data_IF_739745809921
#
_entry.id   IF_739745809921
#
_cell.length_a   1.000
_cell.length_b   1.000
_cell.length_c   1.000
_cell.angle_alpha   90.00
_cell.angle_beta   90.00
_cell.angle_gamma   90.00
#
_symmetry.space_group_name_H-M   'P 1'
#
loop_
_entity.id
_entity.type
_entity.pdbx_description
1 polymer ?
#
# COMPACT_ATOMS: atom_id res chain seq x y z
N UNK A 1 -1.02 -54.48 2.12
CA UNK A 1 -1.97 -53.92 1.21
C UNK A 1 -2.44 -52.72 2.07
N UNK A 2 -2.24 -51.59 2.29
CA UNK A 2 -2.76 -50.46 1.90
C UNK A 2 -3.58 -49.45 1.25
N UNK A 3 -4.54 -49.42 1.22
CA UNK A 3 -5.76 -49.25 0.21
C UNK A 3 -6.25 -47.69 0.62
N UNK A 4 -4.57 -46.68 0.13
CA UNK A 4 -5.25 -45.14 0.41
C UNK A 4 -6.70 -44.36 -0.04
N UNK A 5 -7.33 -44.47 0.62
CA UNK A 5 -8.57 -43.63 0.12
C UNK A 5 -8.26 -42.50 -0.05
N UNK A 6 -8.16 -41.74 -1.57
CA UNK A 6 -8.14 -40.23 -1.88
C UNK A 6 -9.47 -39.76 -1.66
N UNK A 7 -9.54 -39.33 -0.69
CA UNK A 7 -10.77 -37.90 -0.63
C UNK A 7 -10.84 -36.96 -1.64
N UNK A 8 -11.76 -36.93 -2.80
CA UNK A 8 -11.74 -35.65 -3.79
C UNK A 8 -11.84 -34.42 -2.73
N UNK A 9 -10.94 -33.96 -2.99
CA UNK A 9 -11.29 -32.44 -2.23
C UNK A 9 -12.44 -32.09 -3.21
N UNK A 10 -13.49 -31.93 -3.51
CA UNK A 10 -14.65 -31.17 -4.32
C UNK A 10 -14.44 -29.61 -3.39
N UNK A 11 -13.52 -28.83 -4.33
CA UNK A 11 -14.07 -27.25 -4.31
C UNK A 11 -15.27 -26.97 -4.99
N UNK A 12 -16.17 -26.73 -3.99
CA UNK A 12 -17.36 -26.34 -4.60
C UNK A 12 -17.35 -24.82 -5.16
N UNK A 13 -17.42 -24.58 -6.04
CA UNK A 13 -17.09 -23.19 -7.17
C UNK A 13 -18.60 -22.98 -6.36
N UNK A 14 -19.02 -22.23 -5.87
CA UNK A 14 -20.02 -21.21 -5.57
C UNK A 14 -20.17 -20.35 -6.11
N UNK A 15 -21.16 -20.51 -7.61
CA UNK A 15 -20.71 -19.61 -8.79
C UNK A 15 -21.99 -18.33 -7.28
N UNK A 16 -21.01 -17.12 -7.05
CA UNK A 16 -21.58 -16.07 -6.04
C UNK A 16 -22.04 -15.60 -6.99
N UNK A 17 -23.14 -14.47 -7.34
CA UNK A 17 -23.00 -13.49 -8.35
C UNK A 17 -21.47 -12.46 -7.02
N UNK A 18 -20.30 -12.38 -7.84
CA UNK A 18 -19.29 -11.25 -8.45
C UNK A 18 -19.97 -9.65 -7.88
N UNK A 19 -20.08 -8.95 -6.98
CA UNK A 19 -19.94 -7.44 -6.81
C UNK A 19 -19.61 -6.80 -8.00
N UNK A 20 -19.74 -5.98 -9.06
CA UNK A 20 -18.97 -5.23 -9.34
C UNK A 20 -18.83 -4.24 -8.60
N UNK A 21 -17.47 -3.05 -9.16
CA UNK A 21 -17.37 -1.92 -8.29
C UNK A 21 -16.97 -1.22 -9.24
N UNK A 22 -17.16 -0.23 -9.20
CA UNK A 22 -17.07 1.21 -9.71
C UNK A 22 -16.29 2.12 -8.48
N UNK A 23 -14.63 2.02 -9.11
CA UNK A 23 -13.87 3.24 -8.86
C UNK A 23 -13.56 4.06 -9.20
N UNK A 24 -13.68 5.30 -8.67
CA UNK A 24 -13.27 6.40 -9.19
C UNK A 24 -12.44 6.83 -8.84
N UNK A 25 -11.55 7.41 -9.55
CA UNK A 25 -9.90 7.37 -9.22
C UNK A 25 -9.43 8.79 -9.30
N UNK A 26 -8.88 9.68 -8.71
CA UNK A 26 -8.31 10.89 -8.98
C UNK A 26 -6.86 11.00 -10.18
N UNK A 27 -7.32 11.04 -10.99
CA UNK A 27 -6.36 10.81 -12.08
C UNK A 27 -5.62 12.35 -12.54
N UNK A 28 -4.36 12.73 -12.09
CA UNK A 28 -3.63 14.40 -12.44
C UNK A 28 -1.97 13.58 -12.58
N UNK A 29 -1.28 14.16 -13.36
CA UNK A 29 -0.06 14.38 -13.71
C UNK A 29 0.30 15.73 -13.36
N UNK A 30 1.51 15.97 -12.51
CA UNK A 30 1.88 17.59 -12.44
C UNK A 30 3.32 17.82 -13.49
N UNK A 31 3.71 16.78 -14.09
CA UNK A 31 4.87 16.18 -14.71
C UNK A 31 4.35 16.30 -16.46
N UNK A 32 2.88 16.42 -16.69
CA UNK A 32 2.82 15.94 -17.95
C UNK A 32 1.82 17.64 -18.38
N UNK A 33 2.48 18.31 -19.71
CA UNK A 33 1.99 19.26 -19.71
C UNK A 33 0.52 19.70 -20.29
N UNK A 34 -0.27 20.08 -19.78
CA UNK A 34 -1.65 19.98 -20.23
C UNK A 34 -2.83 19.10 -19.15
N UNK A 35 -1.70 18.09 -18.79
CA UNK A 35 -2.73 17.54 -16.97
C UNK A 35 -3.62 18.32 -16.58
N UNK A 36 -4.63 17.96 -16.74
CA UNK A 36 -5.85 18.53 -15.88
C UNK A 36 -6.60 17.83 -14.40
N UNK A 37 -6.73 18.08 -13.27
CA UNK A 37 -7.05 17.11 -12.59
C UNK A 37 -8.43 16.78 -12.87
N UNK A 38 -9.07 15.03 -12.91
CA UNK A 38 -9.79 14.50 -13.47
C UNK A 38 -10.55 13.03 -12.65
N UNK A 39 -11.93 12.69 -11.67
CA UNK A 39 -12.29 11.79 -11.71
C UNK A 39 -12.66 10.91 -12.75
N UNK A 40 -11.72 9.47 -12.78
CA UNK A 40 -12.07 8.84 -13.87
C UNK A 40 -12.52 7.16 -13.26
N UNK A 41 -13.68 6.60 -13.63
CA UNK A 41 -14.40 5.79 -13.21
C UNK A 41 -13.64 4.54 -14.04
N UNK A 42 -13.46 3.44 -13.04
CA UNK A 42 -13.17 1.94 -13.26
C UNK A 42 -14.38 1.04 -13.14
N UNK A 43 -14.61 -0.09 -13.57
CA UNK A 43 -15.15 -1.52 -13.38
C UNK A 43 -14.32 -2.70 -13.28
N UNK A 44 -14.50 -2.94 -12.21
CA UNK A 44 -14.31 -4.60 -12.28
C UNK A 44 -15.29 -5.35 -11.54
N UNK A 45 -15.33 -6.60 -11.85
CA UNK A 45 -15.44 -7.59 -10.56
C UNK A 45 -14.77 -7.96 -9.47
N UNK A 46 -15.36 -7.92 -8.38
CA UNK A 46 -14.82 -8.41 -7.13
C UNK A 46 -14.79 -9.71 -6.82
N UNK A 47 -13.34 -9.93 -6.64
CA UNK A 47 -13.10 -11.26 -5.82
C UNK A 47 -13.45 -11.61 -4.47
N UNK A 48 -13.56 -13.22 -4.31
CA UNK A 48 -12.95 -13.29 -3.06
C UNK A 48 -12.12 -12.33 -2.33
N UNK A 49 -11.89 -11.96 -0.92
CA UNK A 49 -10.97 -11.78 -0.27
C UNK A 49 -9.74 -10.60 -1.60
N UNK A 50 -10.57 -10.06 -1.99
CA UNK A 50 -9.68 -8.91 -2.76
C UNK A 50 -9.54 -7.68 -1.93
N UNK A 51 -8.17 -7.28 -1.64
CA UNK A 51 -7.96 -6.03 -1.44
C UNK A 51 -7.97 -4.74 -1.87
N UNK A 52 -8.00 -3.37 -1.81
CA UNK A 52 -7.59 -2.72 -2.86
C UNK A 52 -6.28 -2.64 -3.77
N UNK A 53 -5.43 -2.97 -3.16
CA UNK A 53 -3.80 -3.37 -3.80
C UNK A 53 -4.32 -4.07 -5.39
N UNK A 54 -5.29 -4.73 -4.99
CA UNK A 54 -5.18 -6.12 -6.11
C UNK A 54 -6.09 -5.77 -7.11
N UNK A 55 -7.23 -4.76 -6.55
CA UNK A 55 -8.22 -3.75 -7.33
C UNK A 55 -7.09 -2.95 -8.61
N UNK A 56 -6.62 -2.56 -7.78
CA UNK A 56 -5.21 -1.17 -8.69
C UNK A 56 -4.81 -1.69 -9.44
N UNK A 57 -4.28 -2.69 -9.07
CA UNK A 57 -2.95 -3.46 -9.94
C UNK A 57 -3.74 -4.52 -11.29
N UNK A 58 -5.00 -4.73 -11.01
CA UNK A 58 -6.04 -5.44 -12.47
C UNK A 58 -6.51 -4.48 -13.05
N UNK A 59 -6.48 -2.84 -12.24
CA UNK A 59 -7.28 -2.09 -13.42
C UNK A 59 -5.78 -1.32 -14.04
N UNK A 60 -4.97 -1.55 -13.46
CA UNK A 60 -3.49 -0.95 -14.22
C UNK A 60 -3.24 -1.95 -15.14
N UNK A 61 -3.53 -3.29 -15.30
CA UNK A 61 -2.89 -4.29 -15.89
C UNK A 61 -3.85 -4.50 -17.19
N UNK A 62 -5.22 -4.48 -17.18
CA UNK A 62 -5.80 -4.52 -17.60
C UNK A 62 -6.90 -3.76 -18.61
N UNK A 63 -7.11 -1.87 -17.77
CA UNK A 63 -7.36 -1.35 -18.05
C UNK A 63 -6.85 0.38 -18.16
N UNK A 64 -5.84 0.43 -17.64
CA UNK A 64 -4.96 1.75 -17.43
C UNK A 64 -3.69 1.79 -16.93
N UNK A 65 -2.75 1.19 -18.19
CA UNK A 65 -1.59 1.07 -17.51
C UNK A 65 -0.66 2.45 -17.11
N UNK A 66 -1.31 3.38 -17.56
CA UNK A 66 -0.90 5.10 -16.65
C UNK A 66 -1.43 5.22 -15.64
N UNK A 67 -1.80 4.11 -15.03
CA UNK A 67 -2.63 4.63 -13.47
C UNK A 67 -1.00 4.23 -12.41
N UNK A 68 -0.79 5.38 -11.73
CA UNK A 68 0.37 5.37 -10.58
C UNK A 68 -0.10 5.15 -9.43
N UNK A 69 0.33 4.50 -8.69
CA UNK A 69 0.44 4.35 -7.40
C UNK A 69 1.32 3.37 -6.77
N UNK A 70 1.26 3.72 -5.62
CA UNK A 70 2.63 3.00 -4.80
C UNK A 70 2.55 1.88 -4.09
N UNK A 71 3.57 0.97 -3.89
CA UNK A 71 3.55 -0.42 -3.42
C UNK A 71 5.15 -1.15 -3.07
N UNK A 72 5.14 -1.61 -1.65
CA UNK A 72 6.22 -2.41 -1.76
C UNK A 72 5.92 -3.60 -0.92
N UNK A 73 5.73 -3.46 0.25
CA UNK A 73 5.73 -5.00 1.34
C UNK A 73 4.50 -5.37 0.58
N UNK A 74 3.12 -5.19 0.88
CA UNK A 74 1.81 -5.76 0.22
C UNK A 74 1.17 -6.37 1.66
N UNK A 75 1.89 -5.91 2.94
CA UNK A 75 1.46 -6.60 4.58
C UNK A 75 0.78 -5.24 5.45
N UNK A 76 0.90 -4.04 4.83
CA UNK A 76 0.80 -2.94 5.91
C UNK A 76 1.46 -2.68 6.72
N UNK A 77 2.78 -2.73 6.60
CA UNK A 77 3.94 -2.36 7.42
C UNK A 77 4.78 -1.14 6.74
N UNK A 78 4.90 -0.78 5.33
CA UNK A 78 5.75 -0.25 4.91
C UNK A 78 4.97 1.83 4.41
N UNK A 79 3.64 1.70 4.52
CA UNK A 79 2.91 2.84 4.13
C UNK A 79 3.23 3.00 3.42
N UNK A 80 3.84 2.50 2.09
CA UNK A 80 4.00 2.86 0.70
C UNK A 80 2.39 3.27 -0.13
N UNK A 81 1.87 2.44 -0.18
CA UNK A 81 0.19 2.27 -0.40
C UNK A 81 -0.81 2.69 0.27
N UNK A 82 -0.47 4.01 1.01
CA UNK A 82 -1.33 4.70 1.60
C UNK A 82 -1.90 5.86 0.62
N UNK A 83 -3.49 6.14 1.12
CA UNK A 83 -4.13 7.33 -0.17
C UNK A 83 -5.57 7.17 1.07
N UNK A 84 -5.90 8.25 0.10
CA UNK A 84 -7.25 8.10 0.81
C UNK A 84 -8.43 7.57 -0.25
N UNK A 85 -9.26 6.66 1.17
CA UNK A 85 -10.09 5.86 0.46
C UNK A 85 -11.48 6.53 0.94
N UNK A 86 -12.31 6.85 -0.05
CA UNK A 86 -14.12 7.02 0.23
C UNK A 86 -13.50 7.94 1.42
N UNK A 87 -12.51 9.33 1.59
CA UNK A 87 -12.35 10.54 2.18
C UNK A 87 -11.90 10.05 3.63
N UNK A 88 -11.31 9.16 3.73
CA UNK A 88 -10.58 8.34 4.92
C UNK A 88 -8.91 7.81 4.54
N UNK A 89 -8.26 8.51 5.34
CA UNK A 89 -6.99 7.99 4.93
C UNK A 89 -6.22 6.26 5.15
N UNK A 90 -6.48 5.01 4.35
CA UNK A 90 -5.83 3.90 4.30
C UNK A 90 -4.87 2.99 3.87
N UNK A 91 -4.52 2.46 3.86
CA UNK A 91 -3.52 1.39 2.95
C UNK A 91 -4.33 0.40 2.10
N UNK A 92 -4.33 0.31 0.89
CA UNK A 92 -4.77 -0.47 -0.29
C UNK A 92 -4.42 -1.56 -0.16
N UNK A 93 -3.31 -2.08 0.43
CA UNK A 93 -2.93 -3.26 1.13
C UNK A 93 -3.66 -4.07 2.17
N UNK A 94 -4.47 -3.10 2.87
CA UNK A 94 -5.20 -3.84 4.42
C UNK A 94 -6.37 -3.52 4.04
N UNK A 95 -7.06 -2.82 3.38
CA UNK A 95 -8.49 -2.41 2.60
C UNK A 95 -9.26 -3.66 1.45
N UNK A 96 -9.67 -4.58 2.74
CA UNK A 96 -10.27 -5.57 1.38
C UNK A 96 -12.07 -4.45 1.05
N UNK A 97 -12.11 -4.82 -0.21
CA UNK A 97 -13.35 -4.22 -1.47
C UNK A 97 -14.24 -4.47 -0.74
N UNK A 98 -14.49 -5.80 -0.45
CA UNK A 98 -16.03 -6.17 0.45
C UNK A 98 -16.21 -5.15 1.66
N UNK A 99 -14.94 -4.88 2.76
CA UNK A 99 -15.21 -3.13 3.92
C UNK A 99 -15.86 -2.47 3.00
N UNK A 100 -15.67 -2.18 1.74
CA UNK A 100 -16.08 -0.43 0.90
C UNK A 100 -17.41 -0.70 0.46
N UNK A 101 -17.72 0.51 0.07
CA UNK A 101 -19.46 0.51 -1.08
C UNK A 101 -19.26 0.15 -2.48
N UNK A 102 -19.81 -0.53 -2.97
CA UNK A 102 -20.29 -0.85 -4.48
C UNK A 102 -19.34 0.36 -5.40
N UNK A 103 -19.41 1.77 -4.60
CA UNK A 103 -18.87 2.55 -5.49
C UNK A 103 -18.04 3.23 -4.23
N UNK A 104 -16.96 3.53 -4.82
CA UNK A 104 -16.36 4.73 -4.07
C UNK A 104 -15.06 5.77 -4.68
N UNK A 105 -14.21 6.05 -3.94
CA UNK A 105 -12.97 7.79 -4.64
C UNK A 105 -11.86 7.50 -3.83
N UNK A 106 -10.74 7.05 -5.02
CA UNK A 106 -9.41 7.07 -4.42
C UNK A 106 -9.16 8.28 -4.76
N UNK A 107 -8.39 9.20 -4.37
CA UNK A 107 -7.30 10.19 -3.81
C UNK A 107 -6.02 10.27 -3.33
N UNK A 108 -4.91 11.04 -3.56
CA UNK A 108 -3.44 10.82 -2.91
C UNK A 108 -3.54 11.43 -1.68
N UNK A 109 -2.75 11.23 -0.92
CA UNK A 109 -2.33 11.92 0.61
C UNK A 109 -2.40 13.49 0.24
N UNK A 110 -3.08 14.17 0.95
CA UNK A 110 -3.01 15.81 0.35
C UNK A 110 -2.04 16.70 1.19
N UNK A 111 -1.54 15.70 2.36
CA UNK A 111 0.10 16.67 2.97
C UNK A 111 1.27 16.19 2.55
N UNK A 112 1.40 15.70 1.15
CA UNK A 112 2.28 15.06 0.56
C UNK A 112 2.53 15.90 -0.77
N UNK A 113 3.37 16.04 -1.49
CA UNK A 113 3.78 16.32 -2.81
C UNK A 113 3.12 15.67 -3.69
N UNK A 114 2.62 15.47 -4.74
CA UNK A 114 1.97 14.84 -5.64
C UNK A 114 2.85 14.62 -6.64
N UNK A 115 3.33 13.34 -6.63
CA UNK A 115 4.37 13.00 -8.07
C UNK A 115 3.30 12.55 -9.37
N UNK A 116 2.15 11.87 -9.14
CA UNK A 116 1.06 11.69 -9.83
C UNK A 116 0.21 10.57 -9.68
N UNK A 117 -1.40 10.86 -10.05
CA UNK A 117 -2.91 10.46 -9.53
C UNK A 117 -2.43 10.18 -7.63
N UNK A 118 -2.33 8.63 -7.61
CA UNK A 118 -2.46 8.13 -6.11
C UNK A 118 -0.80 8.18 -5.34
N UNK A 119 0.26 8.18 -6.09
CA UNK A 119 1.78 8.42 -6.05
C UNK A 119 1.89 9.40 -5.32
N UNK A 120 2.67 9.75 -4.15
CA UNK A 120 3.34 11.18 -3.72
C UNK A 120 4.89 11.10 -2.71
N UNK A 121 5.32 11.95 -2.80
CA UNK A 121 6.60 12.36 -2.43
C UNK A 121 6.59 12.05 -0.77
N UNK A 122 6.95 10.61 -0.16
CA UNK A 122 6.98 10.77 1.53
C UNK A 122 8.64 10.96 1.34
N UNK A 123 9.41 10.87 0.42
CA UNK A 123 10.78 10.62 0.93
C UNK A 123 11.25 12.30 1.55
N UNK A 124 10.75 12.89 1.46
CA UNK A 124 11.08 14.67 2.24
C UNK A 124 10.84 14.55 3.55
N UNK A 125 9.80 13.41 4.03
CA UNK A 125 9.05 13.81 5.12
C UNK A 125 10.00 12.84 6.07
N UNK A 126 10.00 11.39 5.42
CA UNK A 126 11.24 10.56 6.03
C UNK A 126 12.46 10.82 6.28
N UNK A 127 13.26 11.70 5.31
CA UNK A 127 14.66 12.34 5.14
C UNK A 127 13.99 13.30 6.88
N UNK A 128 13.65 14.04 6.96
CA UNK A 128 12.84 15.13 7.75
C UNK A 128 12.77 14.21 9.48
N UNK A 129 12.25 13.02 9.63
CA UNK A 129 11.94 12.51 10.57
C UNK A 129 13.30 11.82 10.76
N UNK A 130 13.91 11.32 9.88
CA UNK A 130 15.13 10.62 10.50
C UNK A 130 16.10 11.51 11.14
N UNK A 131 16.25 12.85 10.53
CA UNK A 131 17.62 13.93 10.81
C UNK A 131 16.66 14.53 12.04
N UNK A 132 15.64 14.49 12.40
CA UNK A 132 14.79 15.20 14.02
C UNK A 132 15.21 13.93 15.13
N UNK A 133 14.84 12.79 14.81
CA UNK A 133 14.85 11.43 15.46
C UNK A 133 16.34 10.95 16.12
N UNK A 134 17.40 11.23 15.08
CA UNK A 134 18.93 11.05 15.63
C UNK A 134 18.89 9.88 15.66
N UNK A 135 18.07 8.72 15.60
CA UNK A 135 17.52 7.56 15.75
C UNK A 135 18.04 6.39 16.13
N UNK A 136 18.90 6.97 14.18
CA UNK A 136 19.19 5.49 13.33
C UNK A 136 20.46 4.99 13.96
N UNK A 137 20.46 4.28 14.55
CA UNK A 137 22.04 3.10 14.77
C UNK A 137 23.65 3.85 14.62
N UNK A 138 23.58 4.83 15.21
CA UNK A 138 25.11 5.16 15.85
C UNK A 138 25.60 3.94 16.28
N UNK A 139 26.45 3.33 15.58
CA UNK A 139 27.67 2.20 15.68
C UNK A 139 29.10 3.19 16.53
N UNK A 140 28.48 2.78 17.71
CA UNK A 140 30.28 3.38 18.19
C UNK A 140 31.36 3.30 17.64
N UNK A 141 31.65 1.88 16.91
CA UNK A 141 32.74 1.55 16.14
C UNK A 141 32.28 0.96 14.95
N UNK A 142 33.00 1.47 13.57
CA UNK A 142 32.66 1.56 12.41
C UNK A 142 32.62 -0.04 12.19
N UNK A 143 32.73 -0.88 12.86
CA UNK A 143 32.56 -2.62 12.73
C UNK A 143 31.60 -2.95 13.51
N UNK A 144 30.83 -3.81 12.49
CA UNK A 144 29.69 -4.60 12.60
C UNK A 144 29.71 -5.58 12.99
N UNK A 145 29.82 -5.79 14.33
CA UNK A 145 30.00 -8.02 14.53
C UNK A 145 28.71 -8.45 14.20
N UNK A 146 28.77 -8.88 12.77
CA UNK A 146 27.62 -9.40 12.71
C UNK A 146 27.53 -11.20 13.12
N UNK A 147 28.45 -11.56 14.22
CA UNK A 147 27.97 -12.81 14.32
C UNK A 147 27.22 -12.76 15.69
N UNK A 148 26.73 -11.82 16.66
CA UNK A 148 25.90 -11.47 17.28
C UNK A 148 24.65 -11.25 16.94
N UNK A 149 24.59 -10.24 15.64
CA UNK A 149 23.25 -9.69 15.42
C UNK A 149 22.47 -8.70 16.01
N UNK A 150 23.06 -8.28 16.93
CA UNK A 150 22.40 -7.39 17.87
C UNK A 150 23.22 -5.85 17.91
N UNK A 151 22.36 -5.17 17.11
CA UNK A 151 22.58 -3.81 17.50
C UNK A 151 21.82 -3.19 18.66
N UNK A 152 23.12 -2.12 19.36
CA UNK A 152 22.76 -2.03 20.82
C UNK A 152 22.78 -0.42 20.30
N UNK A 153 21.82 0.47 20.78
CA UNK A 153 21.77 1.80 20.96
C UNK A 153 22.51 2.40 22.15
N UNK A 154 23.49 3.27 21.77
CA UNK A 154 23.72 3.76 22.74
C UNK A 154 23.05 4.40 24.06
N UNK A 155 23.59 4.47 24.96
CA UNK A 155 22.89 4.25 26.68
C UNK A 155 22.29 6.02 26.84
N UNK A 156 23.41 6.62 26.74
CA UNK A 156 22.66 8.08 25.78
C UNK A 156 21.91 8.51 24.89
N UNK A 157 22.04 7.89 24.08
CA UNK A 157 20.88 8.04 22.84
C UNK A 157 19.74 7.53 23.59
N UNK A 158 19.45 5.90 24.20
CA UNK A 158 18.24 5.21 24.59
C UNK A 158 17.92 6.52 26.01
N UNK A 159 17.95 6.94 26.82
CA UNK A 159 18.11 8.07 27.60
C UNK A 159 16.98 9.14 26.73
N UNK A 160 17.00 9.82 25.34
CA UNK A 160 17.20 11.03 25.04
C UNK A 160 15.54 10.51 24.27
N UNK A 161 15.46 8.95 24.32
CA UNK A 161 13.94 8.75 23.26
C UNK A 161 13.24 8.50 24.22
N UNK A 162 13.42 8.38 25.84
CA UNK A 162 12.54 7.75 26.71
C UNK A 162 11.97 9.04 27.56
N UNK A 163 12.29 10.51 27.23
CA UNK A 163 11.63 11.67 27.88
C UNK A 163 10.73 12.52 26.38
#
# INVERSE_FOLDING_TARGET
>A
MNDATVIPLRLAATAGQHRKLSIRILRYNPQEPGSVPRLQTYELEEADGMTLFIALNEIRERQDASLQFDFVCRAGICGSCAMVIDGRPGLACRTLTQSLPAQFTLAPLPVFELIGDLSVDTGRWMRAMSEHLQGWLHMKDEEVDLSRLEARMEPELAEQIHE
#
